data_IF_192893715557
#
_entry.id   IF_192893715557
#
_cell.length_a   1.000
_cell.length_b   1.000
_cell.length_c   1.000
_cell.angle_alpha   90.00
_cell.angle_beta   90.00
_cell.angle_gamma   90.00
#
_symmetry.space_group_name_H-M   'P 1'
#
loop_
_entity.id
_entity.type
_entity.pdbx_description
1 polymer ?
#
# COMPACT_ATOMS: atom_id res chain seq x y z
N UNK A 1 -13.07 1.86 -3.06
CA UNK A 1 -13.61 0.76 -3.37
C UNK A 1 -14.28 -0.10 -3.71
N UNK A 2 -15.24 -0.66 -2.62
CA UNK A 2 -16.60 -1.69 -2.21
C UNK A 2 -17.59 -0.90 -3.59
N UNK A 3 -17.91 0.22 -3.29
CA UNK A 3 -19.07 0.96 -3.86
C UNK A 3 -18.57 0.45 -5.81
N UNK A 4 -17.36 0.98 -5.89
CA UNK A 4 -16.91 0.99 -7.04
C UNK A 4 -16.98 -0.54 -7.72
N UNK A 5 -16.12 -1.35 -7.46
CA UNK A 5 -16.78 -2.89 -7.00
C UNK A 5 -17.73 -3.45 -7.53
N UNK A 6 -18.91 -3.08 -6.86
CA UNK A 6 -20.20 -3.44 -6.88
C UNK A 6 -21.15 -3.31 -7.68
N UNK A 7 -20.93 -1.36 -8.57
CA UNK A 7 -21.57 -1.25 -9.44
C UNK A 7 -20.99 -1.49 -10.90
N UNK A 8 -19.47 -1.91 -10.91
CA UNK A 8 -19.03 -2.90 -12.16
C UNK A 8 -19.56 -4.28 -12.59
N UNK A 9 -19.99 -4.45 -11.30
CA UNK A 9 -21.12 -5.92 -11.21
C UNK A 9 -22.34 -5.61 -11.63
N UNK A 10 -22.76 -4.52 -11.93
CA UNK A 10 -24.13 -4.24 -12.12
C UNK A 10 -25.07 -4.24 -10.84
N UNK A 11 -24.51 -4.10 -9.80
CA UNK A 11 -25.35 -4.21 -8.55
C UNK A 11 -25.47 -2.60 -7.63
N UNK A 12 -26.61 -2.41 -7.56
CA UNK A 12 -27.07 -1.22 -7.03
C UNK A 12 -26.62 -0.75 -5.91
N UNK A 13 -26.09 0.85 -5.60
CA UNK A 13 -25.24 1.07 -4.26
C UNK A 13 -25.81 2.45 -3.54
N UNK A 14 -26.76 2.19 -2.54
CA UNK A 14 -26.76 3.62 -1.66
C UNK A 14 -25.81 3.44 -0.54
N UNK A 15 -25.12 4.85 -0.39
CA UNK A 15 -24.23 5.35 0.15
C UNK A 15 -25.16 5.69 1.27
N UNK A 16 -24.69 5.45 2.67
CA UNK A 16 -24.92 6.44 3.92
C UNK A 16 -23.98 6.63 4.81
N UNK A 17 -23.53 8.33 4.72
CA UNK A 17 -22.76 8.90 5.43
C UNK A 17 -22.96 9.35 6.83
N UNK A 18 -22.74 9.38 7.60
CA UNK A 18 -22.86 10.31 9.38
C UNK A 18 -22.88 11.64 8.54
N UNK A 19 -21.61 12.11 8.24
CA UNK A 19 -20.73 13.06 7.69
C UNK A 19 -21.18 14.05 6.63
N UNK A 20 -21.36 15.40 6.48
CA UNK A 20 -22.11 16.08 5.51
C UNK A 20 -21.06 15.85 3.78
N UNK A 21 -19.74 15.36 4.45
CA UNK A 21 -18.99 14.96 3.02
C UNK A 21 -18.03 14.00 3.07
N UNK A 22 -17.66 13.01 2.35
CA UNK A 22 -17.39 11.82 2.64
C UNK A 22 -15.82 12.53 2.87
N UNK A 23 -15.09 11.14 3.32
CA UNK A 23 -13.51 11.46 4.00
C UNK A 23 -13.05 12.15 5.35
N UNK A 24 -14.32 12.24 6.04
CA UNK A 24 -14.15 13.38 7.52
C UNK A 24 -13.77 12.05 8.24
N UNK A 25 -13.47 11.45 8.70
CA UNK A 25 -12.65 10.46 9.41
C UNK A 25 -11.38 10.18 9.05
N UNK A 26 -10.69 8.82 9.53
CA UNK A 26 -9.43 8.30 8.93
C UNK A 26 -8.96 9.25 7.55
N UNK A 27 -9.82 8.35 6.86
CA UNK A 27 -9.47 8.83 5.14
C UNK A 27 -9.23 10.41 4.65
N UNK A 28 -9.18 11.21 5.91
CA UNK A 28 -9.36 12.34 5.37
C UNK A 28 -7.56 12.98 5.18
N UNK A 29 -6.45 12.42 5.45
CA UNK A 29 -5.16 12.83 5.26
C UNK A 29 -5.11 13.09 4.13
N UNK A 30 -4.05 14.37 3.58
CA UNK A 30 -3.45 15.14 2.75
C UNK A 30 -2.57 13.85 2.01
N UNK A 31 -1.81 13.24 2.99
CA UNK A 31 -0.87 12.69 1.79
C UNK A 31 -1.00 10.92 2.93
N UNK A 32 -0.69 9.58 2.52
CA UNK A 32 -0.40 8.57 3.01
C UNK A 32 0.66 7.43 2.45
N UNK A 33 1.19 6.92 3.31
CA UNK A 33 2.16 6.00 2.52
C UNK A 33 1.48 4.63 2.53
N UNK A 34 1.89 4.29 0.71
CA UNK A 34 1.43 2.98 0.40
C UNK A 34 2.20 2.33 0.42
N UNK A 35 2.33 0.81 1.23
CA UNK A 35 3.71 0.26 1.07
C UNK A 35 2.97 -1.15 1.56
N UNK A 36 3.14 -2.75 1.09
CA UNK A 36 3.34 -3.45 1.89
C UNK A 36 3.76 -3.71 3.60
N UNK A 37 3.16 -4.29 4.56
CA UNK A 37 3.03 -5.01 5.45
C UNK A 37 3.77 -6.62 5.52
N UNK A 38 5.20 -6.81 5.69
CA UNK A 38 5.48 -8.08 5.32
C UNK A 38 6.07 -8.30 6.57
N UNK A 39 6.66 -9.56 7.38
CA UNK A 39 7.03 -10.02 8.44
C UNK A 39 7.89 -11.29 8.00
N UNK A 40 8.26 -11.74 6.98
CA UNK A 40 9.23 -13.04 7.13
C UNK A 40 8.73 -13.09 6.05
N UNK A 41 8.49 -14.80 5.66
CA UNK A 41 7.97 -15.70 4.38
C UNK A 41 6.52 -15.38 4.02
N UNK A 42 6.33 -16.31 2.85
CA UNK A 42 5.07 -16.17 2.04
C UNK A 42 3.77 -16.39 2.67
N UNK A 43 3.62 -16.41 4.22
CA UNK A 43 2.91 -16.96 5.17
C UNK A 43 2.15 -15.77 5.85
N UNK A 44 1.36 -15.88 6.86
CA UNK A 44 0.94 -15.00 7.50
C UNK A 44 0.09 -13.44 6.48
N UNK A 45 0.33 -12.52 7.61
CA UNK A 45 0.00 -11.35 7.34
C UNK A 45 0.82 -10.98 5.53
N UNK A 46 1.99 -11.53 5.18
CA UNK A 46 2.92 -11.64 4.13
C UNK A 46 1.98 -11.87 2.96
N UNK A 47 1.73 -13.43 3.09
CA UNK A 47 0.60 -13.88 1.85
C UNK A 47 -0.46 -12.80 1.62
N UNK A 48 -0.86 -12.07 2.73
CA UNK A 48 -1.90 -10.75 2.39
C UNK A 48 -1.71 -9.62 1.26
N UNK A 49 -0.54 -9.15 2.34
CA UNK A 49 -0.54 -7.79 2.02
C UNK A 49 0.68 -7.39 0.77
N UNK A 50 1.63 -8.68 0.54
CA UNK A 50 2.28 -8.55 -1.07
C UNK A 50 1.03 -8.21 -1.95
N UNK A 51 0.56 -9.20 -2.20
CA UNK A 51 -0.07 -9.30 -3.44
C UNK A 51 -1.71 -8.30 -3.62
N UNK A 52 -1.87 -7.88 -2.02
CA UNK A 52 -2.90 -6.40 -1.92
C UNK A 52 -2.16 -5.58 -2.36
N UNK A 53 -0.80 -5.18 -1.63
CA UNK A 53 -0.17 -3.93 -2.17
C UNK A 53 -0.30 -3.88 -3.98
N UNK A 54 0.20 -5.04 -5.24
CA UNK A 54 0.38 -4.80 -5.77
C UNK A 54 -1.47 -4.64 -6.79
N UNK A 55 -2.16 -5.13 -6.30
CA UNK A 55 -3.64 -5.16 -6.27
C UNK A 55 -4.14 -3.42 -6.34
N UNK A 56 -3.81 -3.02 -5.13
CA UNK A 56 -3.77 -1.31 -4.94
C UNK A 56 -3.51 -0.46 -5.61
N UNK A 57 -1.98 -0.98 -6.33
CA UNK A 57 -1.14 -0.13 -6.93
C UNK A 57 -1.85 -0.26 -8.11
N UNK A 58 -2.36 -1.10 -9.06
CA UNK A 58 -3.19 -1.23 -10.21
C UNK A 58 -4.40 -0.47 -9.96
N UNK A 59 -4.85 -0.97 -8.88
CA UNK A 59 -6.31 0.00 -9.03
C UNK A 59 -6.35 1.19 -8.67
N UNK A 60 -5.32 2.29 -8.01
CA UNK A 60 -5.20 3.72 -7.85
C UNK A 60 -4.88 3.50 -9.45
N UNK A 61 -3.66 3.04 -10.40
CA UNK A 61 -3.54 3.66 -11.43
C UNK A 61 -4.75 3.72 -12.62
N UNK A 62 -5.40 2.59 -12.24
CA UNK A 62 -6.94 2.44 -13.12
C UNK A 62 -8.03 3.49 -12.36
N UNK A 63 -7.56 4.02 -11.64
CA UNK A 63 -8.94 5.37 -11.13
C UNK A 63 -8.09 6.55 -11.51
N UNK A 64 -7.13 6.39 -11.10
CA UNK A 64 -6.31 7.64 -11.83
C UNK A 64 -6.36 8.21 -13.76
N UNK A 65 -6.74 6.99 -14.39
CA UNK A 65 -7.55 7.21 -15.98
C UNK A 65 -8.61 7.64 -15.93
N UNK A 66 -9.52 7.54 -14.59
CA UNK A 66 -11.08 7.92 -14.93
C UNK A 66 -11.28 9.05 -13.87
N UNK A 67 -10.64 9.80 -12.99
CA UNK A 67 -10.77 10.82 -12.16
C UNK A 67 -8.93 11.31 -11.28
N UNK A 68 -9.36 12.53 -11.44
CA UNK A 68 -8.07 13.19 -10.97
C UNK A 68 -8.06 13.08 -9.59
N UNK A 69 -6.97 12.88 -9.18
CA UNK A 69 -6.24 13.21 -7.58
C UNK A 69 -4.39 13.05 -7.68
N UNK A 70 -3.95 13.77 -6.40
CA UNK A 70 -2.49 13.85 -6.06
C UNK A 70 -2.05 12.33 -5.41
N UNK A 71 -1.46 11.85 -6.58
CA UNK A 71 -0.41 10.77 -5.98
C UNK A 71 0.83 10.76 -7.01
N UNK A 72 1.40 10.00 -6.45
CA UNK A 72 3.40 9.63 -6.81
C UNK A 72 3.63 8.31 -6.49
N UNK A 73 3.90 7.16 -7.04
CA UNK A 73 5.11 6.23 -6.46
C UNK A 73 6.55 6.48 -6.81
N UNK A 74 6.86 7.38 -6.12
CA UNK A 74 8.39 7.42 -5.17
C UNK A 74 9.23 6.74 -4.73
N UNK A 75 8.35 5.82 -4.46
CA UNK A 75 8.93 4.18 -3.74
C UNK A 75 9.13 5.17 -2.36
N UNK A 76 8.94 3.89 -1.15
CA UNK A 76 9.32 4.16 0.30
C UNK A 76 10.47 3.58 0.80
N UNK A 77 11.41 4.25 1.49
CA UNK A 77 12.51 3.77 2.52
C UNK A 77 12.21 3.34 3.46
N UNK A 78 12.49 2.40 3.88
CA UNK A 78 12.58 2.02 5.48
C UNK A 78 14.19 1.87 5.90
N UNK A 79 14.10 3.10 7.29
CA UNK A 79 15.46 2.54 7.30
C UNK A 79 15.86 1.61 8.71
N UNK A 80 16.80 1.08 8.67
CA UNK A 80 17.56 0.07 9.52
C UNK A 80 18.23 1.21 10.58
N UNK A 81 17.46 1.69 11.35
CA UNK A 81 18.34 2.92 12.09
C UNK A 81 18.27 2.46 13.39
N UNK A 82 18.25 1.17 13.81
CA UNK A 82 18.39 0.50 15.38
C UNK A 82 18.36 -0.81 15.39
N UNK A 83 18.55 -1.41 16.30
CA UNK A 83 19.50 -3.30 15.91
C UNK A 83 17.54 -3.64 15.77
N UNK A 84 16.40 -3.24 16.49
CA UNK A 84 15.05 -3.61 16.49
C UNK A 84 14.48 -3.71 15.51
N UNK A 85 15.03 -2.44 14.32
CA UNK A 85 14.35 -1.97 12.69
C UNK A 85 15.18 -3.24 12.29
N UNK A 86 16.54 -2.66 12.05
CA UNK A 86 17.49 -3.86 11.44
C UNK A 86 16.95 -5.54 11.51
N UNK A 87 16.94 -5.81 12.61
CA UNK A 87 16.16 -7.38 12.96
C UNK A 87 14.69 -7.59 11.94
N UNK A 88 13.90 -6.57 12.33
CA UNK A 88 13.50 -6.57 11.52
C UNK A 88 13.11 -6.22 10.14
N UNK A 89 13.99 -5.92 9.29
CA UNK A 89 13.76 -6.09 8.47
C UNK A 89 14.90 -6.97 7.64
N UNK A 90 15.71 -7.28 8.32
CA UNK A 90 16.42 -8.58 7.76
C UNK A 90 15.53 -9.44 7.79
N UNK A 91 14.69 -10.02 8.55
CA UNK A 91 13.74 -10.47 8.36
C UNK A 91 13.02 -10.61 7.52
N UNK A 92 12.55 -9.99 7.07
CA UNK A 92 11.88 -9.47 5.88
C UNK A 92 12.52 -9.77 4.54
N UNK A 93 13.64 -9.23 4.47
CA UNK A 93 14.30 -9.71 3.20
C UNK A 93 14.73 -11.26 3.25
N UNK A 94 15.02 -12.02 4.30
CA UNK A 94 15.18 -13.50 4.80
C UNK A 94 14.14 -14.53 3.79
N UNK A 95 12.73 -13.46 3.57
CA UNK A 95 11.68 -13.87 2.50
C UNK A 95 11.24 -14.27 1.57
N UNK A 96 13.04 -13.42 0.85
CA UNK A 96 13.30 -13.81 -0.80
C UNK A 96 11.57 -13.20 -1.43
N UNK A 97 11.15 -12.22 -1.35
CA UNK A 97 10.26 -11.48 -2.63
C UNK A 97 11.36 -11.07 -3.50
N UNK A 98 10.50 -10.94 -4.94
CA UNK A 98 10.92 -10.27 -5.90
C UNK A 98 11.40 -8.67 -5.41
N UNK A 99 12.68 -8.55 -5.94
CA UNK A 99 13.56 -7.07 -5.85
C UNK A 99 12.51 -5.79 -6.39
N UNK A 100 11.49 -5.93 -7.37
CA UNK A 100 10.60 -4.75 -7.44
C UNK A 100 9.72 -4.53 -6.67
N UNK A 101 9.53 -5.85 -5.30
CA UNK A 101 8.67 -5.62 -4.72
C UNK A 101 9.42 -4.81 -3.11
N UNK A 102 10.58 -4.99 -3.08
CA UNK A 102 11.10 -5.03 -1.76
C UNK A 102 13.04 -4.91 -2.05
N UNK A 103 14.14 -4.39 -1.81
CA UNK A 103 15.07 -4.50 -2.00
C UNK A 103 16.08 -3.77 -0.93
N UNK A 104 17.07 -4.36 -0.25
CA UNK A 104 17.92 -3.46 0.33
C UNK A 104 18.51 -2.44 -0.35
N UNK A 105 18.91 -1.13 0.10
CA UNK A 105 19.58 -0.10 -0.40
C UNK A 105 21.04 -0.15 0.81
N UNK A 106 22.05 0.65 0.17
CA UNK A 106 22.83 1.19 0.75
C UNK A 106 22.74 2.70 1.09
N UNK A 107 23.13 3.13 2.38
CA UNK A 107 22.87 4.62 2.22
C UNK A 107 23.20 5.58 1.11
N UNK A 108 24.54 5.34 0.42
CA UNK A 108 24.35 5.72 -1.03
C UNK A 108 23.50 5.81 -1.62
N UNK A 109 23.03 4.42 -1.73
CA UNK A 109 21.89 3.86 -2.57
C UNK A 109 20.14 4.81 -2.77
N UNK A 110 20.30 5.16 -1.14
CA UNK A 110 19.11 6.21 -0.86
C UNK A 110 19.29 7.64 -0.87
N UNK A 111 20.30 8.05 -0.87
CA UNK A 111 21.03 9.62 -0.74
C UNK A 111 20.26 10.81 -2.11
#
# INVERSE_FOLDING_TARGET
ALAKTLVRRGQNVTLYCKDKQPAKGASGNRQGAVYPLLNGPHTGVSRVFAPAFLFARQFVEQAAQEIDFDHGWCGVTQLMWDDKSTDKLEKILAGNFTPELIQKLSAEETA
#
